data_IF_677897964097
#
_entry.id   IF_677897964097
#
_cell.length_a   1.000
_cell.length_b   1.000
_cell.length_c   1.000
_cell.angle_alpha   90.00
_cell.angle_beta   90.00
_cell.angle_gamma   90.00
#
_symmetry.space_group_name_H-M   'P 1'
#
loop_
_entity.id
_entity.type
_entity.pdbx_description
1 polymer ?
#
# COMPACT_ATOMS: atom_id res chain seq x y z
N UNK A 1 -1.79 -39.08 15.01
CA UNK A 1 -1.71 -40.06 13.95
C UNK A 1 -1.16 -40.28 12.64
N UNK A 2 0.06 -40.48 12.53
CA UNK A 2 0.88 -40.33 11.45
C UNK A 2 1.72 -38.90 11.28
N UNK A 3 3.43 -39.16 11.70
CA UNK A 3 4.08 -39.81 10.91
C UNK A 3 4.37 -39.41 9.62
N UNK A 4 5.88 -38.73 9.80
CA UNK A 4 6.99 -38.18 8.78
C UNK A 4 7.24 -39.37 7.78
N UNK A 5 6.99 -39.28 6.34
CA UNK A 5 7.99 -39.91 5.49
C UNK A 5 8.85 -38.63 4.53
N UNK A 6 10.57 -38.52 5.24
CA UNK A 6 11.27 -38.47 4.35
C UNK A 6 11.32 -39.43 3.32
N UNK A 7 11.24 -39.41 2.10
CA UNK A 7 12.32 -39.82 1.23
C UNK A 7 13.44 -38.82 1.15
N UNK A 8 13.97 -39.51 1.15
CA UNK A 8 16.00 -39.40 0.76
C UNK A 8 16.51 -39.51 -0.19
N UNK A 9 15.78 -39.04 -1.81
CA UNK A 9 16.25 -39.24 -3.05
C UNK A 9 17.70 -39.08 -2.68
N UNK A 10 19.10 -40.31 -3.02
CA UNK A 10 20.28 -39.67 -3.03
C UNK A 10 21.45 -39.09 -3.97
N UNK A 11 20.59 -38.89 -5.04
CA UNK A 11 20.87 -38.75 -6.91
C UNK A 11 20.75 -37.12 -7.23
N UNK A 12 20.05 -36.34 -6.80
CA UNK A 12 20.05 -35.33 -7.25
C UNK A 12 19.82 -33.73 -6.58
N UNK A 13 21.37 -33.41 -6.34
CA UNK A 13 21.18 -32.17 -5.76
C UNK A 13 20.57 -30.85 -7.05
N UNK A 14 19.27 -30.85 -7.07
CA UNK A 14 18.40 -29.75 -7.74
C UNK A 14 18.00 -29.13 -7.16
N UNK A 15 17.97 -27.81 -6.41
CA UNK A 15 17.53 -26.81 -5.79
C UNK A 15 15.77 -27.13 -5.71
N UNK A 16 15.05 -27.64 -4.49
CA UNK A 16 13.87 -27.43 -4.42
C UNK A 16 13.10 -26.63 -4.90
N UNK A 17 13.52 -25.29 -5.31
CA UNK A 17 12.78 -23.82 -6.26
C UNK A 17 12.57 -23.86 -7.22
N UNK A 18 13.25 -25.07 -7.82
CA UNK A 18 12.74 -25.29 -9.75
C UNK A 18 11.39 -25.65 -9.64
N UNK A 19 10.96 -26.93 -8.42
CA UNK A 19 9.64 -27.56 -8.68
C UNK A 19 8.27 -26.77 -8.54
N UNK A 20 8.76 -25.65 -8.39
CA UNK A 20 7.72 -24.61 -7.53
C UNK A 20 7.26 -24.01 -8.64
N UNK A 21 8.23 -23.58 -9.79
CA UNK A 21 7.83 -22.51 -10.87
C UNK A 21 7.79 -21.15 -10.21
N UNK A 22 8.89 -20.82 -9.08
CA UNK A 22 8.98 -19.68 -8.47
C UNK A 22 10.38 -18.89 -9.18
N UNK A 23 10.44 -18.31 -10.94
CA UNK A 23 11.01 -17.65 -10.91
C UNK A 23 12.11 -16.61 -10.12
N UNK A 24 11.57 -16.27 -9.39
CA UNK A 24 12.13 -15.23 -8.12
C UNK A 24 11.89 -13.72 -8.90
N UNK A 25 12.30 -12.78 -7.87
CA UNK A 25 11.83 -11.39 -8.09
C UNK A 25 13.50 -10.72 -7.27
N UNK A 26 13.64 -9.56 -7.56
CA UNK A 26 14.29 -8.79 -6.86
C UNK A 26 13.66 -8.58 -5.71
N UNK A 27 15.07 -8.38 -4.47
CA UNK A 27 14.14 -8.48 -3.28
C UNK A 27 13.19 -7.19 -2.60
N UNK A 28 13.51 -6.55 -3.58
CA UNK A 28 12.51 -5.06 -3.19
C UNK A 28 11.40 -5.87 -3.28
N UNK A 29 10.70 -6.56 -4.81
CA UNK A 29 9.39 -7.11 -4.72
C UNK A 29 8.97 -7.75 -3.99
N UNK A 30 9.75 -8.70 -3.30
CA UNK A 30 9.38 -9.51 -2.14
C UNK A 30 7.72 -8.54 -0.80
N UNK A 31 7.00 -9.67 -1.27
CA UNK A 31 5.73 -9.33 0.62
C UNK A 31 6.16 -9.54 1.40
N UNK A 32 5.99 -8.88 2.38
CA UNK A 32 6.49 -9.44 3.95
C UNK A 32 5.44 -9.32 4.91
N UNK A 33 5.44 -10.37 5.83
CA UNK A 33 3.88 -10.82 6.90
C UNK A 33 4.81 -10.53 8.11
N UNK A 34 5.10 -9.76 9.23
CA UNK A 34 5.16 -9.49 10.29
C UNK A 34 4.28 -9.58 11.13
N UNK A 35 4.62 -10.59 12.15
CA UNK A 35 3.76 -10.69 13.01
C UNK A 35 4.00 -11.19 14.58
N UNK A 36 4.64 -10.42 16.00
CA UNK A 36 5.31 -10.71 16.44
C UNK A 36 5.01 -9.59 17.70
N UNK A 37 4.17 -9.86 19.14
CA UNK A 37 5.17 -9.69 20.04
C UNK A 37 4.97 -11.02 21.41
N UNK A 38 5.97 -11.49 22.14
CA UNK A 38 5.20 -11.81 23.74
C UNK A 38 4.69 -12.90 23.72
N UNK A 39 4.41 -14.23 23.18
CA UNK A 39 3.59 -15.58 23.54
C UNK A 39 1.94 -14.85 23.36
N UNK A 40 1.79 -13.92 23.15
CA UNK A 40 0.01 -13.45 23.02
C UNK A 40 -0.07 -13.37 21.46
N UNK A 41 -1.55 -13.77 21.52
CA UNK A 41 -2.05 -13.47 19.82
C UNK A 41 -2.14 -11.86 19.27
N UNK A 42 -1.47 -11.49 18.41
CA UNK A 42 -0.97 -10.71 17.99
C UNK A 42 -2.59 -9.56 17.21
N UNK A 43 -2.59 -8.15 18.27
CA UNK A 43 -3.76 -7.73 17.32
C UNK A 43 -4.00 -6.97 15.88
N UNK A 44 -2.54 -7.26 15.21
CA UNK A 44 -2.64 -6.65 13.59
C UNK A 44 -1.93 -7.10 12.89
N UNK A 45 -2.03 -7.31 11.95
CA UNK A 45 -1.07 -7.96 10.83
C UNK A 45 -0.55 -7.17 9.68
N UNK A 46 0.35 -7.43 9.24
CA UNK A 46 1.32 -6.52 8.64
C UNK A 46 1.32 -7.01 7.37
N UNK A 47 1.19 -6.39 5.70
CA UNK A 47 1.31 -7.38 4.66
C UNK A 47 1.56 -6.10 3.78
N UNK A 48 2.96 -6.33 3.19
CA UNK A 48 3.39 -5.69 2.65
C UNK A 48 3.04 -6.84 0.58
N UNK A 49 2.56 -5.91 -0.09
CA UNK A 49 2.21 -6.55 -1.47
C UNK A 49 3.25 -6.45 -2.55
N UNK A 50 4.00 -7.68 -2.76
CA UNK A 50 4.45 -7.99 -3.87
C UNK A 50 4.31 -6.54 -5.20
N UNK A 51 5.00 -6.00 -5.89
CA UNK A 51 4.50 -5.25 -6.75
C UNK A 51 6.15 -5.28 -7.44
N UNK A 52 5.35 -4.98 -9.49
CA UNK A 52 6.67 -5.31 -10.22
C UNK A 52 7.13 -3.82 -10.33
N UNK A 53 7.94 -3.76 -11.17
CA UNK A 53 8.92 -2.40 -11.53
C UNK A 53 7.97 -1.13 -12.13
N UNK A 54 6.69 -1.83 -12.51
CA UNK A 54 5.79 -0.47 -13.25
C UNK A 54 5.34 0.57 -12.03
N UNK A 55 6.24 1.36 -11.73
CA UNK A 55 5.21 2.71 -10.70
C UNK A 55 3.54 2.91 -10.70
N UNK A 56 3.19 2.58 -9.67
CA UNK A 56 1.72 2.58 -9.06
C UNK A 56 0.78 1.56 -9.89
N UNK A 57 1.32 0.54 -10.43
CA UNK A 57 0.87 -0.71 -10.51
C UNK A 57 -0.07 -1.79 -9.64
N UNK A 58 0.47 -1.48 -8.51
CA UNK A 58 0.34 -2.33 -7.31
C UNK A 58 -0.62 -1.87 -6.51
N UNK A 59 -0.92 -0.44 -6.47
CA UNK A 59 -1.99 0.36 -5.83
C UNK A 59 -3.89 0.09 -5.50
N UNK A 60 -4.12 -0.15 -7.32
CA UNK A 60 -5.51 -0.94 -6.94
C UNK A 60 -5.43 -2.73 -6.78
N UNK A 61 -4.48 -3.61 -6.54
CA UNK A 61 -4.20 -4.31 -6.14
C UNK A 61 -4.25 -4.53 -4.91
N UNK A 62 -3.31 -3.58 -4.17
CA UNK A 62 -3.75 -3.49 -2.37
C UNK A 62 -4.88 -2.98 -1.95
N UNK A 63 -5.57 -2.08 -2.36
CA UNK A 63 -7.23 -1.67 -2.84
C UNK A 63 -8.04 -3.19 -2.89
N UNK A 64 -8.07 -3.70 -3.25
CA UNK A 64 -8.69 -5.19 -4.08
C UNK A 64 -8.39 -6.09 -2.75
N UNK A 65 -7.09 -6.14 -2.25
CA UNK A 65 -6.36 -6.89 -1.05
C UNK A 65 -7.48 -6.37 -0.10
N UNK A 66 -7.29 -4.99 0.47
CA UNK A 66 -7.83 -4.33 1.57
C UNK A 66 -9.36 -4.36 1.91
N UNK A 67 -9.96 -4.12 0.98
CA UNK A 67 -10.97 -4.47 0.17
C UNK A 67 -11.76 -6.52 0.58
N UNK A 68 -10.94 -7.17 0.24
CA UNK A 68 -11.43 -8.47 0.32
C UNK A 68 -10.68 -8.46 2.19
N UNK A 69 -10.29 -8.41 2.53
CA UNK A 69 -9.88 -8.32 3.80
C UNK A 69 -10.94 -7.97 4.72
N UNK A 70 -11.98 -6.58 4.44
CA UNK A 70 -12.67 -6.42 5.21
C UNK A 70 -13.95 -6.83 4.53
N UNK A 71 -14.01 -7.71 3.30
CA UNK A 71 -15.48 -8.34 3.61
C UNK A 71 -15.72 -9.53 4.07
N UNK A 72 -16.81 -9.55 4.46
CA UNK A 72 -17.26 -11.22 4.70
C UNK A 72 -18.18 -11.72 3.91
N UNK A 73 -18.69 -13.03 2.98
CA UNK A 73 -19.28 -13.40 2.29
C UNK A 73 -19.69 -15.30 3.12
N UNK A 74 -19.30 -15.39 4.50
CA UNK A 74 -19.50 -16.50 5.20
C UNK A 74 -21.20 -16.24 5.39
N UNK A 75 -22.03 -15.83 5.10
CA UNK A 75 -23.37 -15.72 4.92
C UNK A 75 -24.57 -15.36 3.63
N UNK A 76 -25.28 -16.09 3.08
CA UNK A 76 -26.18 -16.12 2.06
C UNK A 76 -26.42 -14.24 1.88
N UNK A 77 -25.98 -14.02 0.62
CA UNK A 77 -26.74 -12.24 0.68
C UNK A 77 -25.83 -11.44 -0.09
N UNK A 78 -25.89 -10.07 0.29
CA UNK A 78 -24.72 -9.31 -0.09
C UNK A 78 -23.63 -9.37 0.61
N UNK A 79 -22.52 -9.30 0.47
CA UNK A 79 -21.17 -8.99 1.28
C UNK A 79 -21.04 -8.29 2.12
N UNK A 80 -21.28 -8.43 3.01
CA UNK A 80 -21.28 -7.30 3.91
C UNK A 80 -19.31 -6.82 4.28
N UNK A 81 -19.50 -5.44 4.16
CA UNK A 81 -17.77 -4.54 4.20
C UNK A 81 -17.62 -3.84 5.99
N UNK A 82 -16.32 -3.86 6.40
CA UNK A 82 -16.26 -3.39 7.68
C UNK A 82 -14.97 -2.22 7.31
N UNK A 83 -15.18 -1.34 6.96
CA UNK A 83 -14.13 -0.64 6.71
C UNK A 83 -13.32 0.16 8.02
N UNK A 84 -13.05 -1.09 8.78
CA UNK A 84 -12.09 -1.24 10.62
C UNK A 84 -11.53 -2.01 10.37
N UNK A 85 -11.51 -2.66 9.49
CA UNK A 85 -11.23 -4.51 9.52
C UNK A 85 -9.74 -4.41 8.65
N UNK A 86 -9.75 -3.36 7.62
CA UNK A 86 -8.05 -3.33 7.54
C UNK A 86 -7.57 -1.59 7.47
N UNK A 87 -6.67 -1.48 7.32
CA UNK A 87 -5.90 -0.25 7.11
C UNK A 87 -5.45 -0.07 6.11
N UNK A 88 -5.55 0.36 5.02
CA UNK A 88 -4.41 0.22 3.56
C UNK A 88 -3.58 1.48 3.72
N UNK A 89 -2.06 1.12 3.32
CA UNK A 89 -1.33 2.04 3.30
C UNK A 89 -0.98 1.97 1.87
N UNK A 90 -0.54 3.38 0.93
CA UNK A 90 0.19 3.52 -0.15
C UNK A 90 1.17 4.24 -0.27
N UNK A 91 2.56 3.85 -0.70
CA UNK A 91 3.56 4.72 -0.97
C UNK A 91 3.77 5.61 -2.62
N UNK A 92 4.13 6.31 -2.83
CA UNK A 92 3.96 6.93 -3.72
C UNK A 92 5.32 7.52 -4.54
N UNK A 93 6.26 7.72 -5.44
CA UNK A 93 6.56 8.72 -5.66
C UNK A 93 6.20 10.05 -6.22
N UNK A 94 7.19 11.42 -5.99
CA UNK A 94 6.25 12.73 -6.58
C UNK A 94 6.44 12.81 -7.95
N UNK A 95 6.89 12.02 -8.94
CA UNK A 95 7.40 11.64 -10.38
C UNK A 95 5.78 11.03 -10.81
N UNK A 96 5.79 9.67 -10.05
CA UNK A 96 5.34 8.65 -10.54
C UNK A 96 3.72 8.76 -10.06
N UNK A 97 3.29 9.42 -8.94
CA UNK A 97 1.94 9.74 -8.08
C UNK A 97 1.13 11.07 -9.42
N UNK A 98 1.69 11.65 -9.89
CA UNK A 98 0.61 12.66 -11.23
C UNK A 98 0.77 12.48 -12.16
N UNK A 99 1.98 11.21 -12.63
CA UNK A 99 2.28 10.88 -14.20
C UNK A 99 2.21 9.68 -14.43
N UNK A 100 1.25 8.50 -13.50
CA UNK A 100 1.10 7.33 -13.78
C UNK A 100 -0.87 7.25 -13.36
N UNK A 101 -1.69 7.40 -14.56
CA UNK A 101 -3.00 7.68 -14.77
C UNK A 101 -4.08 6.08 -13.76
N UNK A 102 -3.00 5.54 -13.28
CA UNK A 102 -3.46 4.66 -12.48
C UNK A 102 -4.04 4.76 -11.45
N UNK A 103 -3.23 5.51 -10.97
CA UNK A 103 -3.18 6.66 -9.57
C UNK A 103 -4.67 7.06 -9.65
N UNK A 104 -5.24 7.75 -10.50
CA UNK A 104 -6.07 8.79 -10.90
C UNK A 104 -7.04 7.67 -10.59
N UNK A 105 -7.27 6.44 -11.68
CA UNK A 105 -8.18 5.62 -11.53
C UNK A 105 -8.27 4.86 -10.29
N UNK A 106 -7.51 4.76 -9.54
CA UNK A 106 -7.62 4.20 -7.88
C UNK A 106 -8.28 5.17 -7.14
N UNK A 107 -7.64 6.54 -7.57
CA UNK A 107 -8.48 7.50 -6.17
C UNK A 107 -10.14 7.75 -6.51
N UNK A 108 -10.10 7.30 -7.71
CA UNK A 108 -11.64 6.99 -7.81
C UNK A 108 -12.79 6.45 -7.52
N UNK A 109 -12.03 5.32 -7.32
CA UNK A 109 -12.60 3.84 -6.40
C UNK A 109 -12.90 4.27 -5.11
N UNK A 110 -12.36 4.96 -4.83
CA UNK A 110 -12.28 5.25 -3.23
C UNK A 110 -13.48 5.80 -2.18
N UNK A 111 -14.45 6.29 -3.58
CA UNK A 111 -16.02 6.19 -2.92
C UNK A 111 -17.39 5.62 -3.37
N UNK A 112 -16.83 4.68 -4.22
CA UNK A 112 -17.46 3.41 -4.75
C UNK A 112 -18.06 2.69 -3.90
N UNK A 113 -19.04 2.49 -3.52
CA UNK A 113 -19.68 0.83 -3.21
C UNK A 113 -19.09 -0.54 -2.64
N UNK A 114 -18.67 -0.95 -4.34
CA UNK A 114 -17.79 -1.75 -4.56
C UNK A 114 -16.38 -1.96 -4.19
N UNK A 115 -15.89 -0.72 -3.95
CA UNK A 115 -14.35 -0.71 -4.26
C UNK A 115 -14.08 -0.20 -2.81
N UNK A 116 -14.75 0.75 -2.25
CA UNK A 116 -14.11 1.41 -1.01
C UNK A 116 -13.60 0.66 -0.32
N UNK A 117 -12.53 1.17 0.34
CA UNK A 117 -11.64 0.68 1.39
C UNK A 117 -12.19 1.07 2.87
N UNK A 118 -13.00 1.84 3.32
CA UNK A 118 -12.74 2.58 4.12
C UNK A 118 -11.82 3.92 4.58
N UNK A 119 -11.03 4.33 3.65
CA UNK A 119 -10.36 5.48 3.56
C UNK A 119 -8.81 4.96 3.73
N UNK A 120 -8.27 4.97 2.47
CA UNK A 120 -6.49 4.59 2.49
C UNK A 120 -5.70 5.83 2.97
N UNK A 121 -4.55 5.24 3.77
CA UNK A 121 -3.16 6.62 3.83
C UNK A 121 -2.63 6.62 2.86
N UNK A 122 -2.18 7.52 1.59
CA UNK A 122 -1.66 7.78 1.05
C UNK A 122 -0.15 8.43 1.53
N UNK A 123 0.98 8.12 1.08
CA UNK A 123 2.09 8.86 1.12
C UNK A 123 2.70 9.40 -0.08
N UNK A 124 3.01 10.41 -0.35
CA UNK A 124 4.18 10.54 -1.39
C UNK A 124 5.52 11.14 -1.10
N UNK A 125 6.52 9.81 -1.21
CA UNK A 125 8.11 10.39 -0.89
C UNK A 125 8.46 11.24 -2.24
N UNK A 126 8.51 12.76 -1.57
CA UNK A 126 8.34 13.79 -2.15
C UNK A 126 10.47 14.06 -1.82
N UNK A 127 11.00 13.87 -2.73
CA UNK A 127 12.18 14.06 -2.94
C UNK A 127 12.45 15.04 -4.15
N UNK A 128 11.42 15.88 -4.61
CA UNK A 128 11.26 16.63 -5.90
C UNK A 128 12.61 16.07 -6.93
N UNK A 129 12.46 15.02 -7.12
CA UNK A 129 12.88 14.56 -8.47
C UNK A 129 12.83 12.99 -8.84
N UNK A 130 12.19 13.24 -9.94
CA UNK A 130 12.06 11.84 -10.98
C UNK A 130 13.53 11.07 -11.84
N UNK A 131 13.47 10.42 -11.43
CA UNK A 131 15.61 9.71 -12.10
C UNK A 131 16.39 11.19 -12.22
N UNK A 132 16.27 12.14 -13.50
CA UNK A 132 16.70 13.45 -13.75
C UNK A 132 15.75 14.12 -14.29
N UNK A 133 14.61 14.02 -13.92
CA UNK A 133 13.25 15.13 -14.46
C UNK A 133 12.94 15.94 -13.05
N UNK A 134 12.90 16.75 -13.20
CA UNK A 134 12.54 17.87 -12.60
C UNK A 134 11.39 17.88 -11.95
N UNK A 135 10.88 18.64 -11.05
CA UNK A 135 9.45 18.79 -10.81
C UNK A 135 8.90 19.64 -11.83
N UNK A 136 9.06 20.36 -12.62
CA UNK A 136 8.53 21.43 -13.78
C UNK A 136 8.05 20.69 -14.60
N UNK A 137 9.32 19.49 -15.24
CA UNK A 137 9.25 18.75 -16.25
C UNK A 137 8.21 17.52 -15.94
N UNK A 138 7.98 17.01 -14.77
CA UNK A 138 6.86 15.94 -14.53
C UNK A 138 5.44 16.18 -14.05
N UNK A 139 5.70 17.34 -13.79
CA UNK A 139 4.17 17.62 -13.44
C UNK A 139 3.47 19.20 -13.71
N UNK A 140 2.01 19.49 -14.09
CA UNK A 140 1.56 20.93 -14.32
C UNK A 140 1.09 21.85 -13.59
N UNK A 141 1.43 21.15 -11.90
CA UNK A 141 0.93 21.59 -10.94
C UNK A 141 1.94 22.03 -9.84
N UNK A 142 1.69 22.53 -8.80
CA UNK A 142 2.54 23.04 -7.60
C UNK A 142 3.14 22.15 -7.09
N UNK A 143 1.69 21.02 -6.54
CA UNK A 143 2.47 19.89 -5.72
C UNK A 143 2.09 18.64 -6.17
N UNK A 144 3.11 17.23 -5.83
CA UNK A 144 2.85 16.19 -6.57
C UNK A 144 1.47 15.92 -6.33
N UNK A 145 0.90 16.50 -4.58
CA UNK A 145 -0.04 15.85 -4.40
C UNK A 145 -1.95 16.41 -4.50
N UNK A 146 -1.28 17.43 -5.84
CA UNK A 146 -2.34 18.10 -6.16
C UNK A 146 -3.41 17.34 -6.85
N UNK A 147 -3.44 16.30 -7.46
CA UNK A 147 -4.17 15.23 -8.19
C UNK A 147 -5.53 14.79 -6.91
N UNK A 148 -5.14 14.72 -5.73
CA UNK A 148 -5.91 14.07 -4.77
C UNK A 148 -6.54 15.47 -4.49
N UNK A 149 -6.69 16.98 -4.90
CA UNK A 149 -7.84 17.47 -4.54
C UNK A 149 -8.88 17.44 -5.49
N UNK A 150 -8.88 17.00 -6.49
CA UNK A 150 -10.15 16.17 -7.29
C UNK A 150 -10.91 15.13 -7.04
N UNK A 151 -10.42 14.40 -5.86
CA UNK A 151 -11.49 13.41 -5.00
C UNK A 151 -11.49 13.91 -3.33
N UNK A 152 -11.49 15.18 -3.00
CA UNK A 152 -11.91 15.79 -2.03
C UNK A 152 -10.82 15.12 -0.59
N UNK A 153 -9.58 14.36 -1.23
CA UNK A 153 -9.02 13.99 -0.25
C UNK A 153 -7.75 15.15 0.54
N UNK A 154 -8.20 14.98 2.18
CA UNK A 154 -7.16 16.36 2.67
C UNK A 154 -6.07 15.88 2.52
N UNK A 155 -4.99 16.71 2.15
CA UNK A 155 -3.44 16.83 1.47
C UNK A 155 -2.85 17.23 3.12
N UNK A 156 -1.85 16.85 3.45
CA UNK A 156 -0.86 17.60 4.40
C UNK A 156 0.74 17.40 3.94
N UNK A 157 1.25 18.69 3.65
CA UNK A 157 2.65 19.06 3.51
C UNK A 157 3.42 18.70 4.50
N UNK A 158 4.49 18.31 4.88
CA UNK A 158 5.70 17.77 5.79
C UNK A 158 6.69 18.10 5.57
N UNK A 159 7.53 18.41 6.40
CA UNK A 159 9.20 18.37 6.00
C UNK A 159 9.68 17.08 6.48
N UNK A 160 10.61 16.33 6.00
CA UNK A 160 10.85 15.25 6.24
C UNK A 160 12.14 15.43 7.65
N UNK A 161 13.25 16.88 7.33
CA UNK A 161 13.94 16.69 8.54
C UNK A 161 13.41 17.12 9.67
N UNK A 162 11.88 17.11 9.94
CA UNK A 162 10.74 17.73 11.04
C UNK A 162 9.91 16.32 11.05
N UNK A 163 10.65 15.16 12.02
CA UNK A 163 10.14 13.76 12.36
C UNK A 163 9.31 14.03 13.72
N UNK A 164 9.06 14.71 14.33
CA UNK A 164 8.06 15.06 15.20
C UNK A 164 7.16 15.83 14.70
N UNK A 165 6.99 16.11 13.49
CA UNK A 165 5.72 17.00 12.99
C UNK A 165 5.19 15.76 11.60
N UNK A 166 6.57 14.66 10.96
CA UNK A 166 6.01 13.21 10.42
C UNK A 166 5.18 12.65 11.29
N UNK A 167 5.58 12.44 12.29
CA UNK A 167 4.72 11.44 13.45
C UNK A 167 3.23 12.48 13.82
N UNK A 168 2.79 13.51 14.00
CA UNK A 168 1.67 14.11 14.19
C UNK A 168 1.24 14.27 12.85
N UNK A 169 1.59 13.90 11.80
CA UNK A 169 0.99 14.30 10.44
C UNK A 169 0.50 12.33 10.32
N UNK A 170 0.90 11.82 10.66
CA UNK A 170 0.64 10.40 10.61
C UNK A 170 -0.81 9.96 11.82
N UNK A 171 -0.19 10.83 12.80
CA UNK A 171 -1.49 10.49 13.91
C UNK A 171 -2.87 11.29 13.21
N UNK A 172 -2.56 12.45 12.63
CA UNK A 172 -4.10 13.13 12.21
C UNK A 172 -4.65 12.37 10.78
N UNK A 173 -3.70 12.07 10.03
CA UNK A 173 -4.05 10.70 9.03
C UNK A 173 -4.94 10.05 9.76
N UNK A 174 -4.79 9.12 10.59
CA UNK A 174 -5.09 7.70 11.42
C UNK A 174 -6.69 8.40 12.03
N UNK A 175 -6.47 9.47 12.56
CA UNK A 175 -7.67 10.22 13.32
C UNK A 175 -8.57 10.47 11.95
N UNK A 176 -8.55 11.03 10.88
CA UNK A 176 -9.16 11.41 10.06
C UNK A 176 -9.91 10.21 9.37
N UNK A 177 -9.03 9.23 8.92
CA UNK A 177 -9.56 7.80 8.18
C UNK A 177 -10.43 7.40 9.42
N UNK A 178 -10.29 7.25 10.69
CA UNK A 178 -11.03 6.72 11.62
C UNK A 178 -12.42 7.17 11.91
N UNK A 179 -12.24 8.19 11.70
CA UNK A 179 -13.75 9.13 12.25
C UNK A 179 -14.37 9.15 11.06
N UNK A 180 -13.66 9.59 9.30
CA UNK A 180 -14.51 9.83 7.90
C UNK A 180 -14.26 8.78 7.36
N UNK A 181 -13.91 7.68 7.55
CA UNK A 181 -13.37 6.81 6.47
C UNK A 181 -13.43 6.98 4.59
N UNK A 182 -12.49 8.11 5.16
CA UNK A 182 -11.83 8.39 4.02
C UNK A 182 -10.71 8.58 3.87
N UNK A 183 -9.53 8.93 2.32
CA UNK A 183 -8.66 9.04 2.17
C UNK A 183 -8.21 10.07 2.52
N UNK A 184 -6.73 9.71 3.07
CA UNK A 184 -5.84 11.31 3.58
C UNK A 184 -4.30 11.12 2.89
N UNK A 185 -4.04 12.25 2.48
CA UNK A 185 -2.84 12.22 1.52
C UNK A 185 -1.27 13.23 2.43
N UNK A 186 -0.90 12.28 2.73
CA UNK A 186 0.77 12.85 3.54
C UNK A 186 1.37 13.28 2.34
N UNK A 187 2.40 14.34 1.80
CA UNK A 187 3.54 14.95 0.72
C UNK A 187 4.60 15.00 2.19
N UNK A 188 5.16 13.99 1.69
CA UNK A 188 6.35 14.03 2.73
C UNK A 188 7.38 14.61 2.08
N UNK A 189 7.54 16.28 2.61
CA UNK A 189 8.75 16.89 1.28
C UNK A 189 10.28 16.79 1.94
N UNK A 190 11.30 16.24 1.46
CA UNK A 190 12.47 15.97 1.45
C UNK A 190 13.60 15.75 0.51
N UNK A 191 14.52 14.93 0.22
CA UNK A 191 15.60 14.91 -0.88
C UNK A 191 16.19 13.63 -0.85
N UNK A 192 17.07 13.77 -2.06
CA UNK A 192 17.96 12.40 -2.59
C UNK A 192 18.82 12.48 -2.89
#
# INVERSE_FOLDING_TARGET
RGTLIKFRDPILQRDFRDFMGWTGDVKYHEGARHAVKNGRAIEMQIILSPNPSHLESVNPVVEGMARAAGTSVDKPGKPEFDPNASLPILVHGDAAFPGQGIVSETLNLCGLEGYHTGGTIHVITNNQLGYTALPENSRSTIYASDLAKGFDIPVVHVNADDPEACIECARLAFAYKARFHKDFLIDLVGYR
#
